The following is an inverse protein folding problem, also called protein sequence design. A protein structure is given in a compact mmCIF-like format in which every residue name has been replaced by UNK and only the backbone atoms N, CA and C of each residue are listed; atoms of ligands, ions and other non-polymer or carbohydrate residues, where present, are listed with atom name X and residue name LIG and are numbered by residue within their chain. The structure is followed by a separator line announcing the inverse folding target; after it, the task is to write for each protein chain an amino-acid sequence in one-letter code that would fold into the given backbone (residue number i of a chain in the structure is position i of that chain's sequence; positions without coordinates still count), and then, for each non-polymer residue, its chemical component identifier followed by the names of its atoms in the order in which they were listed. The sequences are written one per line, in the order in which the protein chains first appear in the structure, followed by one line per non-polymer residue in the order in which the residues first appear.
data_IF_145081577508
#
_entry.id   IF_145081577508
#
_cell.length_a   1.000
_cell.length_b   1.000
_cell.length_c   1.000
_cell.angle_alpha   90.00
_cell.angle_beta   90.00
_cell.angle_gamma   90.00
#
_symmetry.space_group_name_H-M   'P 1'
#
loop_
_entity.id
_entity.type
_entity.pdbx_description
1 polymer ?
#
# COMPACT_ATOMS: atom_id res chain seq x y z
N UNK A 1 -0.63 16.81 -12.14
CA UNK A 1 0.71 17.81 -11.29
C UNK A 1 0.16 17.98 -9.82
N UNK A 2 1.54 17.42 -9.28
CA UNK A 2 1.59 17.96 -7.61
C UNK A 2 1.68 19.66 -7.43
N UNK A 3 1.06 19.76 -6.67
CA UNK A 3 1.12 21.30 -6.39
C UNK A 3 2.37 21.45 -5.37
N UNK A 4 3.25 22.47 -5.63
CA UNK A 4 4.36 22.98 -4.93
C UNK A 4 4.03 22.72 -3.36
N UNK A 5 5.10 22.04 -2.83
CA UNK A 5 4.66 22.13 -1.17
C UNK A 5 5.97 22.24 -0.30
N UNK A 6 6.49 22.30 0.18
CA UNK A 6 7.48 23.04 1.61
C UNK A 6 8.13 21.69 1.53
N UNK A 7 9.40 21.62 1.61
CA UNK A 7 10.30 20.50 1.83
C UNK A 7 11.63 21.19 1.87
N UNK A 8 12.18 19.82 2.55
CA UNK A 8 13.95 19.95 3.17
C UNK A 8 14.80 19.29 1.70
N UNK A 9 13.98 18.35 1.15
CA UNK A 9 14.36 17.57 0.25
C UNK A 9 14.68 18.32 -1.38
N UNK A 10 15.90 18.58 -1.81
CA UNK A 10 15.73 19.14 -3.18
C UNK A 10 14.53 18.89 -4.20
N UNK A 11 14.95 19.72 -5.38
CA UNK A 11 14.02 18.87 -7.01
C UNK A 11 14.14 17.44 -6.98
N UNK A 12 15.35 17.28 -6.65
CA UNK A 12 16.14 15.60 -7.37
C UNK A 12 16.60 15.31 -5.89
N UNK A 13 15.89 14.05 -5.76
CA UNK A 13 16.78 13.07 -4.88
C UNK A 13 17.46 11.46 -5.55
N UNK A 14 18.43 11.44 -5.12
CA UNK A 14 19.20 10.05 -5.57
C UNK A 14 19.51 8.90 -3.81
N UNK A 15 18.87 7.84 -3.86
CA UNK A 15 19.29 6.80 -2.91
C UNK A 15 20.57 6.59 -2.53
N UNK A 16 21.53 6.39 -3.85
CA UNK A 16 22.62 5.90 -4.71
C UNK A 16 23.23 7.06 -5.53
N UNK A 17 24.50 7.71 -5.85
CA UNK A 17 24.95 8.21 -6.68
C UNK A 17 26.57 8.08 -6.87
N UNK A 18 27.17 7.53 -8.33
CA UNK A 18 28.25 7.60 -8.86
C UNK A 18 29.22 8.76 -9.03
N UNK A 19 29.88 9.42 -8.49
CA UNK A 19 30.80 10.02 -9.08
C UNK A 19 31.95 10.24 -10.46
N UNK A 20 31.50 8.99 -11.26
CA UNK A 20 32.13 8.38 -12.59
C UNK A 20 31.13 8.38 -12.95
N UNK A 21 31.19 9.30 -14.58
CA UNK A 21 30.14 8.51 -15.56
C UNK A 21 30.46 7.33 -15.87
N UNK A 22 31.27 6.76 -16.00
CA UNK A 22 31.92 5.12 -16.53
C UNK A 22 31.48 4.33 -15.62
N UNK A 23 31.23 4.36 -14.68
CA UNK A 23 30.89 3.41 -13.24
C UNK A 23 29.12 3.80 -13.10
N UNK A 24 28.55 3.12 -13.72
CA UNK A 24 26.85 2.91 -13.40
C UNK A 24 26.44 2.08 -12.60
N UNK A 25 25.54 2.64 -12.13
CA UNK A 25 24.45 1.88 -11.19
C UNK A 25 23.80 0.75 -11.73
N UNK A 26 24.17 -0.08 -11.85
CA UNK A 26 22.79 -1.34 -12.71
C UNK A 26 21.66 -1.48 -11.85
N UNK A 27 21.67 -2.10 -10.30
CA UNK A 27 20.70 -2.14 -9.88
C UNK A 27 21.08 -1.60 -8.22
N UNK A 28 19.86 -1.41 -7.31
CA UNK A 28 19.80 -1.43 -6.27
C UNK A 28 18.68 -2.64 -5.40
N UNK A 29 18.54 -3.07 -4.34
CA UNK A 29 17.82 -4.05 -4.47
C UNK A 29 17.86 -4.29 -2.82
N UNK A 30 17.22 -4.43 -2.02
CA UNK A 30 17.62 -5.79 -0.98
C UNK A 30 17.95 -6.76 -1.10
N UNK A 31 18.69 -7.52 -0.27
CA UNK A 31 19.25 -9.22 -0.35
C UNK A 31 18.27 -9.88 -0.51
N UNK A 32 18.20 -10.72 -1.00
CA UNK A 32 17.64 -11.83 -0.81
C UNK A 32 17.64 -13.03 0.30
N UNK A 33 18.64 -13.15 1.13
CA UNK A 33 18.74 -13.71 2.50
C UNK A 33 19.33 -13.08 3.47
N UNK A 34 19.11 -11.33 3.68
CA UNK A 34 19.38 -10.70 4.65
C UNK A 34 18.98 -9.84 4.80
N UNK A 35 18.81 -8.50 5.51
CA UNK A 35 18.12 -7.06 5.66
C UNK A 35 19.46 -5.85 4.96
N UNK A 36 20.31 -6.64 4.32
CA UNK A 36 21.17 -6.02 3.75
C UNK A 36 20.64 -5.42 2.61
N UNK A 37 21.26 -4.35 1.90
CA UNK A 37 20.94 -3.61 0.31
C UNK A 37 22.50 -4.38 -0.65
N UNK A 38 22.22 -4.85 -1.56
CA UNK A 38 22.62 -4.82 -2.90
C UNK A 38 22.65 -4.24 -3.75
N UNK A 39 24.14 -3.26 -3.91
CA UNK A 39 24.55 -2.55 -5.23
C UNK A 39 25.27 -3.23 -6.19
N UNK A 40 24.75 -3.26 -7.27
CA UNK A 40 25.26 -3.49 -8.90
C UNK A 40 25.47 -2.65 -9.67
N UNK A 41 27.13 -2.66 -10.10
CA UNK A 41 27.69 -1.41 -10.16
C UNK A 41 28.40 -2.36 -11.93
N UNK A 42 28.64 -1.50 -13.12
CA UNK A 42 28.66 -1.90 -14.35
C UNK A 42 29.85 -0.92 -15.35
N UNK A 43 31.18 -0.96 -15.68
CA UNK A 43 31.51 -0.12 -16.27
C UNK A 43 31.65 0.21 -17.46
N UNK A 44 31.43 0.72 -18.12
CA UNK A 44 31.01 1.21 -19.94
C UNK A 44 32.42 2.02 -20.55
N UNK A 45 32.62 2.20 -19.75
CA UNK A 45 34.22 2.93 -21.08
C UNK A 45 34.88 1.87 -21.59
N UNK A 46 35.14 0.68 -21.21
CA UNK A 46 36.22 -0.42 -21.93
C UNK A 46 37.41 -0.25 -22.13
N UNK A 47 38.10 1.19 -21.50
CA UNK A 47 39.29 0.98 -22.63
C UNK A 47 40.79 1.27 -21.21
N UNK A 48 39.99 1.14 -19.75
CA UNK A 48 40.99 1.33 -18.49
C UNK A 48 40.29 1.13 -17.19
N UNK A 49 40.66 0.17 -16.58
CA UNK A 49 40.39 0.08 -14.84
C UNK A 49 39.48 1.71 -14.39
N UNK A 50 38.54 1.63 -13.79
CA UNK A 50 37.67 2.59 -13.35
C UNK A 50 37.70 2.58 -11.72
N UNK A 51 37.89 3.79 -11.32
CA UNK A 51 37.79 3.75 -9.77
C UNK A 51 36.48 4.80 -9.72
N UNK A 52 35.69 4.43 -8.98
CA UNK A 52 34.50 5.26 -8.42
C UNK A 52 34.44 5.71 -6.76
N UNK A 53 33.21 6.65 -6.29
CA UNK A 53 33.25 6.75 -4.98
C UNK A 53 31.33 6.31 -5.22
N UNK A 54 30.80 5.60 -4.60
CA UNK A 54 29.12 5.44 -4.53
C UNK A 54 29.03 6.50 -3.78
N UNK A 55 27.79 7.65 -3.55
CA UNK A 55 27.55 8.02 -2.28
C UNK A 55 26.10 7.46 -1.90
N UNK A 56 25.77 7.21 -0.71
CA UNK A 56 24.14 6.65 -0.26
C UNK A 56 24.05 7.65 0.45
N UNK A 57 22.56 7.91 0.22
CA UNK A 57 21.58 9.04 1.64
C UNK A 57 21.69 8.55 2.99
N UNK A 58 22.22 7.11 2.95
CA UNK A 58 22.31 6.56 4.80
C UNK A 58 24.04 6.38 4.86
N UNK A 59 24.07 6.37 5.99
CA UNK A 59 25.52 6.06 6.39
C UNK A 59 25.70 4.42 6.40
N UNK A 60 26.99 3.81 5.45
CA UNK A 60 27.47 2.54 5.70
C UNK A 60 27.85 2.29 6.81
N UNK A 61 27.19 0.89 7.58
CA UNK A 61 27.62 0.34 8.97
C UNK A 61 28.66 -1.26 8.49
N UNK A 62 28.47 -1.81 7.52
CA UNK A 62 29.00 -2.97 6.82
C UNK A 62 28.94 -2.49 5.23
N UNK A 63 30.00 -2.84 4.84
CA UNK A 63 30.27 -3.59 3.59
C UNK A 63 31.18 -4.28 2.68
N UNK A 64 30.73 -5.47 2.14
CA UNK A 64 31.26 -6.55 1.83
C UNK A 64 30.88 -6.22 -0.04
N UNK A 65 32.22 -6.95 -0.36
CA UNK A 65 32.69 -7.25 -2.30
C UNK A 65 31.62 -8.56 -1.99
N UNK A 66 30.59 -8.92 -3.59
CA UNK A 66 30.03 -9.93 -3.27
C UNK A 66 29.58 -10.61 -4.91
N UNK A 67 29.64 -11.89 -4.60
CA UNK A 67 29.49 -12.43 -6.38
C UNK A 67 28.25 -12.13 -7.02
N UNK A 68 27.96 -12.60 -8.05
CA UNK A 68 26.51 -12.33 -8.75
C UNK A 68 25.53 -13.21 -7.88
N UNK A 69 25.67 -13.74 -7.23
CA UNK A 69 24.64 -14.59 -5.86
C UNK A 69 24.74 -13.97 -4.98
N UNK A 70 25.38 -13.12 -4.41
CA UNK A 70 24.88 -12.21 -3.13
C UNK A 70 25.51 -12.57 -2.00
N UNK A 71 26.84 -13.76 -2.39
CA UNK A 71 27.48 -13.96 -1.39
C UNK A 71 28.61 -13.59 -1.18
N UNK A 72 29.19 -13.19 0.01
CA UNK A 72 30.58 -12.26 0.70
C UNK A 72 31.95 -12.98 -0.16
N UNK A 73 32.46 -12.23 -0.90
CA UNK A 73 33.85 -12.62 -1.17
C UNK A 73 35.21 -12.15 -0.90
N UNK A 74 34.53 -10.94 -0.02
CA UNK A 74 35.58 -10.19 0.71
C UNK A 74 34.74 -9.02 1.15
N UNK A 75 35.51 -7.67 1.68
CA UNK A 75 35.62 -6.81 2.38
C UNK A 75 35.70 -5.40 1.70
N UNK A 76 34.91 -4.41 1.41
CA UNK A 76 34.46 -3.43 0.88
C UNK A 76 35.22 -2.45 1.37
N UNK A 77 36.02 -1.47 1.20
CA UNK A 77 36.62 -0.10 1.79
C UNK A 77 35.15 0.84 1.48
N UNK A 78 34.63 1.46 2.47
CA UNK A 78 33.82 2.24 2.88
C UNK A 78 34.58 3.93 4.02
N UNK A 79 33.92 5.05 4.00
CA UNK A 79 33.91 5.40 5.12
C UNK A 79 32.57 6.34 5.07
N UNK A 80 32.17 6.68 6.11
CA UNK A 80 30.91 7.42 6.43
C UNK A 80 29.51 6.76 5.27
N UNK A 81 29.01 7.55 4.22
CA UNK A 81 28.16 7.44 3.25
C UNK A 81 28.72 6.76 1.72
N UNK A 82 30.15 6.76 1.89
CA UNK A 82 30.80 6.60 0.79
C UNK A 82 31.56 4.74 0.54
N UNK A 83 31.34 4.43 -0.64
CA UNK A 83 31.90 3.19 -0.81
C UNK A 83 32.62 3.19 -2.11
N UNK A 84 34.23 3.21 -1.69
CA UNK A 84 35.19 3.31 -2.78
C UNK A 84 34.90 2.17 -4.12
N UNK A 85 34.64 1.73 -4.96
CA UNK A 85 34.87 1.32 -6.37
C UNK A 85 35.62 1.29 -6.99
N UNK A 86 36.41 -0.07 -6.99
CA UNK A 86 37.64 -0.27 -8.47
C UNK A 86 37.19 -1.52 -9.09
N UNK A 87 37.13 -1.05 -10.53
CA UNK A 87 36.40 -2.05 -11.53
C UNK A 87 37.59 -1.95 -12.68
N UNK A 88 37.21 -3.28 -13.19
CA UNK A 88 38.11 -3.48 -14.93
C UNK A 88 37.10 -3.07 -16.09
N UNK A 89 37.73 -2.91 -16.99
CA UNK A 89 36.95 -2.68 -17.97
C UNK A 89 35.92 -3.54 -18.48
N UNK A 90 34.80 -3.07 -18.72
CA UNK A 90 33.30 -3.93 -19.68
C UNK A 90 33.29 -5.16 -18.19
N UNK A 91 33.08 -4.84 -16.87
CA UNK A 91 32.78 -5.78 -16.24
C UNK A 91 31.88 -5.44 -14.99
N UNK A 92 31.47 -6.49 -13.88
CA UNK A 92 30.56 -5.90 -13.15
C UNK A 92 31.18 -6.10 -12.01
N UNK A 93 30.87 -5.46 -10.47
CA UNK A 93 30.81 -5.57 -9.01
C UNK A 93 29.13 -5.66 -8.47
N UNK A 94 29.62 -6.18 -7.46
CA UNK A 94 28.57 -6.22 -6.36
C UNK A 94 28.71 -6.15 -5.86
N UNK A 95 28.12 -5.46 -4.53
CA UNK A 95 28.57 -5.04 -2.87
C UNK A 95 27.16 -5.13 -2.61
N UNK A 96 27.14 -6.19 -1.42
CA UNK A 96 26.33 -6.08 -0.41
C UNK A 96 26.72 -5.21 0.75
N UNK A 97 25.64 -4.22 1.53
CA UNK A 97 26.24 -3.32 2.27
C UNK A 97 24.94 -2.95 3.70
N UNK A 98 25.03 -2.41 4.68
CA UNK A 98 23.87 -2.91 5.66
C UNK A 98 24.22 -0.94 6.03
N UNK A 99 23.02 0.17 5.48
CA UNK A 99 22.86 1.38 5.97
C UNK A 99 22.65 1.08 7.79
N UNK A 100 22.94 2.41 8.02
CA UNK A 100 21.80 2.97 9.09
C UNK A 100 20.94 3.43 8.55
N UNK A 101 19.61 3.01 8.91
CA UNK A 101 17.90 3.42 8.94
C UNK A 101 17.81 4.69 9.78
N UNK A 102 18.35 5.63 9.06
CA UNK A 102 18.00 7.24 9.95
C UNK A 102 16.73 6.28 10.47
N UNK A 103 16.53 7.63 11.52
CA UNK A 103 14.92 7.43 12.47
C UNK A 103 14.81 7.28 11.39
N UNK A 104 13.44 6.11 11.49
CA UNK A 104 12.13 6.02 10.73
C UNK A 104 11.32 6.71 11.57
N UNK A 105 11.02 7.51 11.05
CA UNK A 105 9.85 8.46 11.49
C UNK A 105 8.42 7.43 10.47
N UNK A 106 8.23 6.37 11.91
CA UNK A 106 7.63 5.51 11.77
C UNK A 106 6.06 5.78 11.43
N UNK A 107 4.91 6.31 10.43
CA UNK A 107 4.13 6.42 10.24
C UNK A 107 3.08 6.32 11.20
N UNK A 108 2.51 6.89 12.63
CA UNK A 108 1.84 6.37 13.62
C UNK A 108 0.35 6.45 12.92
N UNK A 109 -0.45 5.73 13.40
CA UNK A 109 -1.44 5.43 12.60
C UNK A 109 -2.61 5.80 14.30
N UNK A 110 -3.61 6.46 14.22
CA UNK A 110 -4.38 6.08 15.25
C UNK A 110 -6.18 5.59 14.50
N UNK A 111 -6.57 4.89 15.23
CA UNK A 111 -7.88 4.45 14.71
C UNK A 111 -8.89 5.23 15.43
N UNK A 112 -9.61 5.45 14.37
CA UNK A 112 -10.76 6.52 14.09
C UNK A 112 -12.14 5.29 14.51
N UNK A 113 -13.01 5.24 15.66
CA UNK A 113 -13.68 4.58 15.72
C UNK A 113 -14.97 5.23 14.99
N UNK A 114 -15.55 4.20 14.33
CA UNK A 114 -17.21 4.32 13.21
C UNK A 114 -18.37 3.95 14.55
N UNK A 115 -19.18 4.99 14.67
CA UNK A 115 -20.70 4.25 14.82
C UNK A 115 -21.33 3.50 13.88
N UNK A 116 -21.12 1.95 13.96
CA UNK A 116 -21.94 1.59 12.72
C UNK A 116 -23.11 1.23 12.58
N UNK A 117 -23.94 1.08 11.56
CA UNK A 117 -24.94 1.37 11.59
C UNK A 117 -25.97 0.28 10.53
N UNK A 118 -24.90 -0.88 10.03
CA UNK A 118 -25.51 -1.51 9.37
C UNK A 118 -24.81 -3.15 9.92
N UNK A 119 -25.29 -4.06 9.35
CA UNK A 119 -24.98 -5.32 9.47
C UNK A 119 -24.61 -5.90 7.97
N UNK A 120 -23.33 -5.67 8.25
CA UNK A 120 -22.47 -6.20 6.94
C UNK A 120 -22.27 -7.51 6.42
N UNK A 121 -21.40 -8.23 8.32
CA UNK A 121 -20.99 -9.47 7.92
C UNK A 121 -22.07 -10.19 8.60
N UNK A 122 -22.33 -11.57 8.29
CA UNK A 122 -22.55 -12.99 8.84
C UNK A 122 -21.98 -14.19 9.32
N UNK A 123 -22.00 -15.04 10.13
CA UNK A 123 -21.32 -15.68 10.40
C UNK A 123 -22.03 -17.13 9.86
N UNK A 124 -21.40 -18.60 9.20
CA UNK A 124 -21.53 -19.48 8.33
C UNK A 124 -22.98 -20.50 9.58
N UNK A 125 -23.25 -19.96 10.71
CA UNK A 125 -24.03 -20.63 11.26
C UNK A 125 -25.61 -19.56 11.41
N UNK A 126 -25.48 -18.07 11.08
CA UNK A 126 -26.62 -17.52 10.61
C UNK A 126 -26.45 -16.61 9.50
N UNK A 127 -25.88 -17.01 8.18
CA UNK A 127 -25.57 -16.66 7.13
C UNK A 127 -27.21 -15.49 6.57
N UNK A 128 -28.00 -15.90 7.06
CA UNK A 128 -29.14 -14.88 6.76
C UNK A 128 -29.06 -13.38 7.42
N UNK A 129 -28.70 -13.24 8.53
CA UNK A 129 -29.02 -11.98 9.29
C UNK A 129 -27.93 -10.93 9.13
N UNK A 130 -27.37 -10.64 8.56
CA UNK A 130 -26.92 -9.79 7.77
C UNK A 130 -27.06 -9.49 6.14
N UNK A 131 -27.50 -8.23 5.96
CA UNK A 131 -27.65 -7.60 4.53
C UNK A 131 -26.89 -6.75 4.05
N UNK A 132 -25.46 -6.59 3.27
CA UNK A 132 -24.72 -5.78 2.93
C UNK A 132 -25.27 -5.10 0.97
N UNK A 133 -26.02 -5.71 0.50
CA UNK A 133 -26.21 -5.87 -0.62
C UNK A 133 -27.71 -7.46 -1.38
N UNK A 134 -28.97 -6.62 -0.84
CA UNK A 134 -30.13 -7.36 -1.16
C UNK A 134 -30.31 -9.10 -0.95
N UNK A 135 -29.98 -9.30 0.39
CA UNK A 135 -29.93 -10.17 1.16
C UNK A 135 -28.95 -11.06 1.10
N UNK A 136 -27.52 -10.12 0.74
CA UNK A 136 -26.11 -11.08 0.45
C UNK A 136 -25.44 -9.99 1.51
N UNK A 137 -24.05 -11.01 2.00
CA UNK A 137 -23.37 -10.23 3.17
C UNK A 137 -22.29 -11.55 2.80
N UNK A 138 -20.87 -10.23 3.74
CA UNK A 138 -19.81 -10.75 3.57
C UNK A 138 -19.66 -12.06 4.94
N UNK A 139 -18.92 -13.14 4.27
CA UNK A 139 -18.73 -14.18 5.45
C UNK A 139 -17.93 -13.94 6.58
N UNK A 140 -18.07 -13.77 7.94
CA UNK A 140 -17.49 -12.73 8.82
C UNK A 140 -16.05 -14.20 9.13
N UNK A 141 -16.38 -15.13 9.01
CA UNK A 141 -15.75 -16.47 9.75
C UNK A 141 -14.02 -15.95 8.56
N UNK A 142 -14.24 -15.30 7.38
CA UNK A 142 -13.27 -15.59 6.34
C UNK A 142 -12.42 -14.22 6.74
N UNK A 143 -12.70 -12.99 7.80
CA UNK A 143 -12.76 -11.65 7.89
C UNK A 143 -11.80 -11.71 9.25
N UNK A 144 -10.24 -11.44 9.16
CA UNK A 144 -9.26 -11.13 10.28
C UNK A 144 -10.08 -9.87 11.14
N UNK A 145 -9.88 -9.85 12.38
CA UNK A 145 -10.32 -8.69 12.90
C UNK A 145 -9.15 -7.90 13.24
N UNK A 146 -7.90 -8.06 12.62
CA UNK A 146 -7.01 -7.28 12.60
C UNK A 146 -6.02 -7.77 11.08
N UNK A 147 -6.01 -6.57 10.39
CA UNK A 147 -5.83 -6.47 8.86
C UNK A 147 -4.68 -5.28 8.57
N UNK A 148 -3.29 -5.77 8.21
CA UNK A 148 -2.56 -4.70 7.56
C UNK A 148 -2.43 -5.41 5.59
N UNK A 149 -3.01 -3.72 5.21
CA UNK A 149 -2.99 -3.79 3.60
C UNK A 149 -1.50 -2.15 3.31
N UNK A 150 -0.44 -2.64 2.58
CA UNK A 150 0.66 -2.03 2.34
C UNK A 150 1.03 -1.15 3.89
N UNK A 151 1.61 -1.80 4.83
CA UNK A 151 1.36 -1.33 6.11
C UNK A 151 0.59 -0.30 6.62
N UNK A 152 -0.30 0.08 6.16
CA UNK A 152 -1.49 0.49 7.43
C UNK A 152 -2.42 -0.28 7.77
N UNK A 153 -2.01 -0.23 8.81
CA UNK A 153 -3.33 -1.06 9.87
C UNK A 153 -5.30 -0.83 9.97
N UNK A 154 -5.44 -2.08 9.85
CA UNK A 154 -7.32 -1.87 9.56
C UNK A 154 -7.97 -2.84 11.05
N UNK A 155 -8.48 -2.59 11.42
CA UNK A 155 -9.56 -3.51 12.47
C UNK A 155 -11.21 -3.32 12.46
N UNK A 156 -10.99 -4.60 12.23
CA UNK A 156 -12.71 -5.01 11.88
C UNK A 156 -13.61 -5.65 12.90
N UNK A 157 -14.52 -4.97 13.10
CA UNK A 157 -15.55 -5.75 14.07
C UNK A 157 -16.40 -6.71 13.10
N UNK A 158 -16.34 -7.86 13.38
CA UNK A 158 -17.01 -8.75 12.98
C UNK A 158 -17.85 -9.62 14.03
N UNK A 159 -18.11 -9.63 14.99
CA UNK A 159 -18.98 -10.24 16.33
C UNK A 159 -20.23 -9.38 16.50
N UNK A 160 -20.13 -8.07 16.38
CA UNK A 160 -21.33 -6.81 16.90
C UNK A 160 -22.15 -7.55 16.22
N UNK A 161 -23.58 -6.75 16.43
CA UNK A 161 -24.50 -6.87 16.01
C UNK A 161 -24.77 -5.94 14.86
N UNK A 162 -24.17 -4.45 15.02
CA UNK A 162 -23.68 -3.90 13.98
C UNK A 162 -22.33 -3.71 13.80
N UNK A 163 -21.59 -3.86 12.62
CA UNK A 163 -19.87 -3.86 12.50
C UNK A 163 -19.94 -3.70 10.57
N UNK A 164 -20.73 -2.44 9.93
CA UNK A 164 -20.36 -1.54 9.06
C UNK A 164 -20.83 0.17 9.36
N UNK A 165 -20.73 0.60 8.40
CA UNK A 165 -20.92 1.77 8.21
C UNK A 165 -22.04 1.92 6.81
N UNK A 166 -23.21 2.26 6.29
CA UNK A 166 -23.47 2.88 5.64
C UNK A 166 -23.56 4.37 5.37
N UNK A 167 -23.00 5.09 4.39
CA UNK A 167 -22.69 6.56 4.14
C UNK A 167 -24.14 7.15 4.36
N UNK A 168 -24.17 8.03 5.05
CA UNK A 168 -25.31 8.95 4.97
C UNK A 168 -25.03 10.47 4.97
N UNK A 169 -24.54 10.85 4.40
CA UNK A 169 -23.29 12.37 4.69
C UNK A 169 -23.01 12.55 5.88
N UNK A 170 -22.71 11.22 7.25
CA UNK A 170 -22.44 11.57 7.98
C UNK A 170 -20.89 11.95 8.66
N UNK A 171 -20.54 13.20 9.90
CA UNK A 171 -19.48 13.59 9.53
C UNK A 171 -18.62 12.81 10.96
N UNK A 172 -17.53 12.77 10.59
CA UNK A 172 -16.68 11.57 11.34
C UNK A 172 -15.47 12.77 11.71
N UNK A 173 -15.55 13.12 13.14
CA UNK A 173 -14.45 13.71 14.20
C UNK A 173 -13.17 13.33 14.32
N UNK A 174 -12.02 13.94 13.91
CA UNK A 174 -10.81 13.46 14.22
C UNK A 174 -10.36 13.67 15.54
N UNK A 175 -9.65 12.87 16.27
CA UNK A 175 -9.27 12.98 17.58
C UNK A 175 -8.24 14.09 17.75
N UNK A 176 -8.77 15.37 18.93
CA UNK A 176 -8.10 15.88 19.13
C UNK A 176 -6.43 15.85 19.53
N UNK A 177 -5.75 16.99 19.34
CA UNK A 177 -4.12 17.10 19.68
C UNK A 177 -2.95 16.45 18.62
N UNK A 178 -3.32 16.33 17.51
CA UNK A 178 -2.60 15.85 16.65
C UNK A 178 -3.03 16.21 15.28
N UNK A 179 -2.17 16.35 14.20
CA UNK A 179 -2.30 16.83 12.63
C UNK A 179 -1.87 15.47 12.03
N UNK A 180 -3.05 15.63 11.48
CA UNK A 180 -3.50 14.13 10.34
C UNK A 180 -3.22 14.63 9.33
N UNK A 181 -2.53 13.90 8.03
CA UNK A 181 -2.42 13.90 6.79
C UNK A 181 -3.34 13.27 5.64
N UNK A 182 -3.78 12.16 5.93
CA UNK A 182 -4.74 11.24 5.33
C UNK A 182 -5.51 10.45 6.70
N UNK A 183 -6.59 10.10 6.18
CA UNK A 183 -7.88 9.38 6.51
C UNK A 183 -7.86 8.04 5.25
N UNK A 184 -7.28 6.49 5.94
CA UNK A 184 -7.21 5.59 5.37
C UNK A 184 -8.69 4.68 5.66
N UNK A 185 -9.59 4.24 5.12
CA UNK A 185 -10.93 3.61 4.66
C UNK A 185 -10.47 2.52 4.32
N UNK A 186 -11.66 1.20 4.73
CA UNK A 186 -11.81 0.53 3.70
C UNK A 186 -13.15 0.50 3.29
N UNK A 187 -13.56 0.27 2.46
CA UNK A 187 -15.14 0.61 1.88
C UNK A 187 -15.07 -0.48 0.60
N UNK A 188 -16.38 -0.58 0.29
CA UNK A 188 -17.03 -1.44 -1.06
C UNK A 188 -18.50 -1.29 -1.45
N UNK A 189 -19.22 -1.07 -2.69
CA UNK A 189 -20.15 -0.45 -2.96
C UNK A 189 -21.19 -1.70 -2.89
N UNK A 190 -22.24 -1.54 -2.25
CA UNK A 190 -23.26 -2.42 -1.85
C UNK A 190 -24.48 -2.55 -2.84
N UNK A 191 -23.75 -3.10 -4.36
CA UNK A 191 -24.49 -2.49 -5.51
C UNK A 191 -24.18 -4.38 -5.88
N UNK A 192 -25.07 -4.96 -6.85
CA UNK A 192 -24.70 -5.79 -7.96
C UNK A 192 -23.91 -5.76 -8.94
N UNK A 193 -22.45 -5.77 -9.53
CA UNK A 193 -21.92 -5.56 -10.33
C UNK A 193 -21.52 -4.27 -10.89
N UNK A 194 -21.93 -3.03 -9.70
CA UNK A 194 -21.79 -1.87 -10.51
C UNK A 194 -21.02 -0.82 -9.53
N UNK A 195 -20.13 0.07 -9.80
CA UNK A 195 -19.32 0.92 -9.03
C UNK A 195 -20.30 1.61 -8.32
N UNK A 196 -20.01 2.47 -7.00
CA UNK A 196 -20.74 3.16 -6.71
C UNK A 196 -19.54 4.21 -6.34
N UNK A 197 -20.11 5.53 -6.79
CA UNK A 197 -19.71 7.13 -6.38
C UNK A 197 -19.73 7.60 -5.00
N UNK A 198 -18.92 8.38 -4.70
CA UNK A 198 -19.05 8.71 -3.38
C UNK A 198 -17.99 9.98 -3.03
N UNK A 199 -18.26 11.34 -2.06
CA UNK A 199 -17.75 12.42 -2.05
C UNK A 199 -17.39 12.74 -0.73
N UNK A 200 -16.03 12.65 -0.33
CA UNK A 200 -16.01 13.16 1.04
C UNK A 200 -15.66 14.53 0.83
N UNK A 201 -16.30 15.30 2.46
CA UNK A 201 -15.74 16.61 2.22
C UNK A 201 -14.91 16.68 3.49
N UNK A 202 -14.04 17.62 3.12
CA UNK A 202 -12.65 17.60 4.20
C UNK A 202 -12.60 19.56 4.71
N UNK A 203 -13.40 20.04 5.03
CA UNK A 203 -12.90 21.40 5.27
C UNK A 203 -13.87 22.15 3.42
N UNK A 204 -12.92 23.01 3.28
CA UNK A 204 -13.27 22.84 1.62
C UNK A 204 -13.33 22.37 0.55
N UNK A 205 -12.78 21.13 0.56
CA UNK A 205 -12.09 20.59 -0.39
C UNK A 205 -12.67 18.89 -0.38
N UNK A 206 -13.66 18.62 -1.83
CA UNK A 206 -14.40 17.42 -1.98
C UNK A 206 -13.58 16.63 -2.61
N UNK A 207 -13.69 15.36 -2.05
CA UNK A 207 -13.04 14.53 -2.70
C UNK A 207 -13.49 13.61 -3.16
N UNK A 208 -13.64 13.15 -4.93
CA UNK A 208 -14.55 12.20 -5.04
C UNK A 208 -13.41 10.92 -5.38
N UNK A 209 -14.46 9.66 -4.79
CA UNK A 209 -13.85 8.24 -5.49
C UNK A 209 -14.87 7.41 -5.86
N UNK A 210 -14.70 6.66 -6.82
CA UNK A 210 -15.49 5.60 -7.22
C UNK A 210 -14.81 4.43 -6.49
N UNK A 211 -16.04 3.40 -5.83
CA UNK A 211 -15.91 2.84 -4.87
C UNK A 211 -16.85 1.59 -5.73
N UNK A 212 -15.65 0.09 -6.01
CA UNK A 212 -15.63 -0.54 -6.67
C UNK A 212 -17.05 -1.54 -6.08
N UNK A 213 -17.73 -2.12 -6.84
CA UNK A 213 -18.90 -3.48 -6.58
C UNK A 213 -18.38 -4.08 -5.46
N UNK A 214 -18.46 -4.99 -4.11
CA UNK A 214 -18.33 -5.98 -3.41
C UNK A 214 -17.96 -7.50 -3.84
N UNK A 215 -18.61 -7.86 -5.17
CA UNK A 215 -18.46 -8.51 -5.27
C UNK A 215 -18.45 -8.86 -7.42
N UNK A 216 -18.09 -9.73 -7.95
CA UNK A 216 -18.01 -10.06 -9.24
C UNK A 216 -16.48 -10.26 -9.26
N UNK A 217 -16.14 -10.50 -10.58
CA UNK A 217 -14.79 -10.75 -11.03
C UNK A 217 -14.17 -9.55 -10.75
N UNK A 218 -12.43 -10.23 -10.97
CA UNK A 218 -11.07 -9.13 -11.08
C UNK A 218 -10.44 -9.86 -11.89
N UNK A 219 -9.74 -9.01 -13.19
CA UNK A 219 -8.71 -9.30 -14.29
C UNK A 219 -9.14 -10.96 -15.03
N UNK A 220 -10.13 -11.12 -14.84
CA UNK A 220 -10.27 -12.48 -15.65
C UNK A 220 -11.66 -11.64 -17.15
N UNK A 221 -10.63 -13.40 -18.20
CA UNK A 221 -10.91 -12.68 -19.07
C UNK A 221 -12.23 -14.05 -19.82
N UNK A 222 -13.20 -13.62 -21.14
CA UNK A 222 -13.24 -14.74 -21.46
C UNK A 222 -14.93 -15.44 -20.88
N UNK A 223 -14.72 -14.70 -19.62
CA UNK A 223 -16.36 -14.97 -18.55
C UNK A 223 -17.58 -14.84 -19.32
N UNK A 224 -18.82 -15.75 -19.29
CA UNK A 224 -20.20 -15.57 -19.82
C UNK A 224 -20.82 -14.04 -19.42
N UNK A 225 -20.49 -13.40 -21.10
CA UNK A 225 -21.16 -11.64 -20.50
C UNK A 225 -20.11 -10.77 -20.62
N UNK A 226 -18.69 -11.09 -20.63
CA UNK A 226 -17.83 -10.13 -20.11
C UNK A 226 -16.75 -10.73 -21.47
N UNK A 227 -16.84 -10.31 -22.42
CA UNK A 227 -15.47 -10.52 -23.29
C UNK A 227 -14.38 -9.83 -23.42
N UNK A 228 -13.94 -9.15 -22.70
CA UNK A 228 -12.73 -8.12 -22.22
C UNK A 228 -12.57 -8.37 -20.49
N UNK A 229 -11.61 -8.19 -20.55
CA UNK A 229 -10.78 -8.25 -18.39
C UNK A 229 -11.45 -6.95 -18.02
N UNK A 230 -11.90 -7.66 -16.69
CA UNK A 230 -12.73 -6.35 -15.96
C UNK A 230 -11.34 -6.29 -14.74
N UNK A 231 -11.25 -5.20 -14.72
CA UNK A 231 -10.60 -4.33 -13.77
C UNK A 231 -11.34 -3.79 -13.09
N UNK A 232 -11.09 -3.76 -11.36
CA UNK A 232 -11.75 -3.02 -10.47
C UNK A 232 -10.53 -1.86 -10.30
N UNK A 233 -10.60 -0.83 -10.43
CA UNK A 233 -10.14 0.45 -10.25
C UNK A 233 -10.16 1.12 -9.40
N UNK A 234 -9.62 -0.18 -7.98
CA UNK A 234 -9.11 0.43 -6.79
C UNK A 234 -8.03 -0.74 -5.88
N UNK A 235 -6.97 -0.33 -5.20
CA UNK A 235 -6.55 -1.08 -4.54
C UNK A 235 -7.62 -2.11 -4.08
N UNK A 236 -7.04 -3.62 -3.63
CA UNK A 236 -7.48 -4.51 -2.87
C UNK A 236 -7.14 -4.96 -1.76
N UNK A 237 -8.07 -4.50 -0.26
CA UNK A 237 -7.30 -5.46 0.59
C UNK A 237 -7.60 -6.92 0.93
N UNK A 238 -8.68 -7.07 0.35
CA UNK A 238 -9.53 -8.13 0.77
C UNK A 238 -9.93 -9.14 -0.18
N UNK A 239 -10.20 -10.48 -0.07
CA UNK A 239 -10.89 -10.80 -1.13
C UNK A 239 -11.05 -12.59 -0.29
N UNK A 240 -12.78 -12.48 -0.28
CA UNK A 240 -13.26 -13.50 0.22
C UNK A 240 -13.97 -14.80 -0.99
N UNK A 241 -13.76 -15.70 -0.65
CA UNK A 241 -13.85 -16.80 -1.78
C UNK A 241 -15.67 -17.52 -2.06
N UNK A 242 -16.68 -16.65 -0.55
CA UNK A 242 -17.93 -17.02 -0.95
C UNK A 242 -18.36 -15.56 -0.18
N UNK A 243 -19.89 -15.54 -0.38
CA UNK A 243 -21.10 -14.62 0.40
C UNK A 243 -21.88 -15.43 0.68
N UNK A 244 -22.30 -15.03 2.35
CA UNK A 244 -23.65 -15.40 2.43
C UNK A 244 -24.80 -14.94 1.95
N UNK A 245 -26.09 -15.58 2.07
CA UNK A 245 -27.30 -15.21 2.13
C UNK A 245 -28.41 -16.26 2.91
N UNK A 246 -29.07 -15.81 3.11
CA UNK A 246 -30.40 -16.90 3.60
C UNK A 246 -30.58 -18.33 3.42
N UNK A 247 -29.73 -18.31 2.16
CA UNK A 247 -29.88 -19.80 1.38
C UNK A 247 -28.33 -20.79 1.71
N UNK A 248 -27.59 -19.96 2.58
CA UNK A 248 -26.10 -20.43 3.10
C UNK A 248 -25.31 -19.90 2.62
N UNK A 249 -24.22 -20.49 2.08
CA UNK A 249 -22.87 -20.21 1.09
C UNK A 249 -23.29 -20.17 -0.05
N UNK A 250 -22.30 -18.78 -0.74
CA UNK A 250 -22.63 -18.61 -2.58
C UNK A 250 -21.24 -18.83 -2.93
N UNK A 251 -20.32 -20.19 -2.94
CA UNK A 251 -19.03 -20.62 -3.26
C UNK A 251 -18.86 -20.21 -4.54
N UNK A 252 -17.58 -19.66 -4.78
CA UNK A 252 -17.28 -18.81 -5.70
C UNK A 252 -17.53 -17.19 -5.84
N UNK A 253 -18.48 -17.19 -5.44
CA UNK A 253 -18.70 -15.38 -5.59
C UNK A 253 -18.15 -14.86 -4.64
N UNK A 254 -16.83 -14.10 -4.96
CA UNK A 254 -15.85 -13.67 -4.43
C UNK A 254 -16.50 -12.27 -3.77
N UNK A 255 -15.99 -11.72 -2.61
CA UNK A 255 -16.33 -10.65 -2.15
C UNK A 255 -14.69 -9.77 -1.87
N UNK A 256 -15.07 -8.67 -2.21
CA UNK A 256 -14.04 -7.74 -2.18
C UNK A 256 -13.94 -6.14 -0.80
N UNK A 257 -12.98 -5.87 -0.25
CA UNK A 257 -13.19 -4.47 0.50
C UNK A 257 -11.99 -3.71 -0.26
N UNK A 258 -12.08 -2.41 -0.62
CA UNK A 258 -11.16 -1.90 -1.13
C UNK A 258 -10.11 -0.93 -0.26
N UNK A 259 -8.94 -0.38 -0.11
CA UNK A 259 -8.52 0.55 0.55
C UNK A 259 -8.15 2.16 -0.32
N UNK A 260 -9.25 2.88 0.41
CA UNK A 260 -8.90 4.39 0.11
C UNK A 260 -8.31 5.17 1.22
N UNK A 261 -7.25 6.31 0.67
CA UNK A 261 -6.78 7.17 0.78
C UNK A 261 -7.50 8.53 1.16
N UNK A 262 -7.93 8.96 1.85
CA UNK A 262 -8.26 10.45 1.74
C UNK A 262 -7.40 11.57 2.46
N UNK A 263 -7.19 12.63 1.70
CA UNK A 263 -6.02 13.71 2.29
C UNK A 263 -6.75 14.49 2.79
N UNK A 264 -5.96 14.78 4.22
CA UNK A 264 -6.54 15.82 5.68
C UNK A 264 -5.86 17.24 5.12
N UNK A 265 -6.45 17.89 4.93
CA UNK A 265 -5.55 19.26 4.35
C UNK A 265 -5.03 19.89 6.33
N UNK A 266 -4.19 20.61 6.90
CA UNK A 266 -3.85 21.03 7.73
C UNK A 266 -4.94 21.71 8.61
N UNK A 267 -5.32 21.16 9.52
CA UNK A 267 -6.35 22.00 10.63
C UNK A 267 -7.27 21.60 10.38
N UNK A 268 -7.84 20.45 9.45
CA UNK A 268 -9.39 19.89 9.28
C UNK A 268 -9.56 19.10 10.53
N UNK A 269 -10.73 19.54 11.31
CA UNK A 269 -10.71 18.75 12.35
C UNK A 269 -12.26 17.34 12.00
N UNK A 270 -12.56 17.81 11.12
CA UNK A 270 -13.72 16.47 11.16
C UNK A 270 -13.46 16.27 9.13
N UNK A 271 -14.31 14.72 9.28
CA UNK A 271 -14.65 14.57 7.28
C UNK A 271 -15.81 13.90 7.13
N UNK A 272 -16.28 14.62 6.13
CA UNK A 272 -17.91 14.30 6.18
C UNK A 272 -17.81 12.96 4.91
N UNK A 273 -18.46 11.84 5.49
CA UNK A 273 -18.95 11.11 4.46
C UNK A 273 -19.46 11.15 3.23
N UNK A 274 -19.53 10.23 2.50
CA UNK A 274 -20.79 10.36 1.01
C UNK A 274 -21.73 10.60 1.30
N UNK A 275 -22.77 11.10 1.19
CA UNK A 275 -24.36 10.97 1.21
C UNK A 275 -25.09 9.62 0.18
N UNK A 276 -24.34 8.46 0.13
CA UNK A 276 -24.36 7.46 -0.68
C UNK A 276 -24.68 5.91 0.37
N UNK A 277 -26.28 5.79 0.56
CA UNK A 277 -26.10 4.62 1.14
C UNK A 277 -25.55 3.16 1.06
N UNK A 278 -25.13 2.84 -0.64
CA UNK A 278 -24.46 1.90 -1.26
C UNK A 278 -23.21 1.83 -1.23
N UNK A 279 -22.48 3.00 -0.07
CA UNK A 279 -21.14 2.85 0.11
C UNK A 279 -21.39 2.70 1.79
#
# INVERSE_FOLDING_TARGET
TAEKHSGTLGKTFSFVSSNNDNVVIKALKKAESSDEYVVRVYETGGNSPQSAVLTFAGTIISADEADGTEKSIGGAVFKGNQLEVAIQPNSIRTYKLRLSTGKEDRMKFEQLPLAYNHKCFSWNEFCGEADFESGYSFAAELIPAEMTVNRIPFHLETKEEMNGMACKGDTLKLPAGHAYNRLYILAAAATAEKDAQGAFLVGKNCQKIIVPSYTGFIGQWGHTGHTQGYLKNAEVAYIGTHRHSTVGDHAYEFTYMFKFAINIPIGATEVVLPDNKNI
#
